data_IF_431826845651
#
_entry.id   IF_431826845651
#
_cell.length_a   1.000
_cell.length_b   1.000
_cell.length_c   1.000
_cell.angle_alpha   90.00
_cell.angle_beta   90.00
_cell.angle_gamma   90.00
#
_symmetry.space_group_name_H-M   'P 1'
#
loop_
_entity.id
_entity.type
_entity.pdbx_description
1 polymer ?
#
# COMPACT_ATOMS: atom_id res chain seq x y z
N UNK A 1 -15.91 -1.75 -14.79
CA UNK A 1 -15.38 -1.10 -14.03
C UNK A 1 -16.01 0.44 -13.72
N UNK A 2 -16.72 0.75 -12.59
CA UNK A 2 -17.51 2.00 -12.26
C UNK A 2 -16.58 2.62 -11.63
N UNK A 3 -15.35 3.02 -11.11
CA UNK A 3 -14.43 4.31 -10.39
C UNK A 3 -13.21 3.28 -10.38
N UNK A 4 -12.35 3.73 -10.45
CA UNK A 4 -10.73 3.58 -10.27
C UNK A 4 -10.11 4.86 -9.71
N UNK A 5 -9.01 4.24 -8.39
CA UNK A 5 -8.25 4.91 -7.69
C UNK A 5 -6.66 4.18 -7.58
N UNK A 6 -5.82 4.88 -8.11
CA UNK A 6 -4.39 4.71 -8.43
C UNK A 6 -3.44 5.56 -8.53
N UNK A 7 -2.15 5.10 -7.35
CA UNK A 7 -0.96 5.72 -7.48
C UNK A 7 0.09 4.81 -8.16
N UNK A 8 0.65 5.74 -8.90
CA UNK A 8 1.73 5.08 -9.70
C UNK A 8 3.06 5.66 -10.00
N UNK A 9 4.49 5.59 -10.07
CA UNK A 9 5.64 6.42 -9.51
C UNK A 9 5.65 7.47 -11.05
N UNK A 10 6.09 8.35 -10.94
CA UNK A 10 6.11 9.52 -11.49
C UNK A 10 4.97 10.82 -11.04
N UNK A 11 4.69 10.62 -10.16
CA UNK A 11 3.23 11.55 -9.36
C UNK A 11 1.99 11.77 -10.33
N UNK A 12 2.24 10.19 -10.82
CA UNK A 12 0.63 9.49 -11.76
C UNK A 12 -0.38 9.10 -10.69
N UNK A 13 -0.78 10.24 -9.73
CA UNK A 13 -2.17 10.20 -8.61
C UNK A 13 -3.31 9.94 -9.53
N UNK A 14 -3.88 9.14 -9.62
CA UNK A 14 -5.53 9.07 -10.01
C UNK A 14 -5.08 8.84 -11.63
N UNK A 15 -6.54 8.22 -12.50
CA UNK A 15 -6.51 7.61 -13.75
C UNK A 15 -5.95 8.50 -14.56
N UNK A 16 -6.32 10.04 -14.46
CA UNK A 16 -6.34 11.13 -15.61
C UNK A 16 -4.33 11.56 -15.60
N UNK A 17 -3.94 11.31 -14.42
CA UNK A 17 -2.40 11.62 -14.19
C UNK A 17 -1.88 10.37 -15.09
N UNK A 18 -2.35 9.08 -14.79
CA UNK A 18 -1.84 7.80 -15.53
C UNK A 18 -1.75 7.63 -16.45
N UNK A 19 -3.25 8.42 -17.19
CA UNK A 19 -3.33 8.46 -18.73
C UNK A 19 -2.61 9.10 -19.66
N UNK A 20 -2.23 10.31 -18.68
CA UNK A 20 -1.24 11.81 -19.65
C UNK A 20 -0.03 11.35 -19.98
N UNK A 21 1.02 10.64 -18.40
CA UNK A 21 2.06 9.65 -18.04
C UNK A 21 2.15 8.81 -19.54
N UNK A 22 1.33 7.75 -19.42
CA UNK A 22 1.26 6.82 -20.70
C UNK A 22 1.55 7.39 -22.11
N UNK A 23 0.40 8.59 -22.09
CA UNK A 23 0.24 9.15 -23.39
C UNK A 23 1.79 10.29 -23.68
N UNK A 24 2.63 10.47 -23.06
CA UNK A 24 3.83 11.32 -23.06
C UNK A 24 5.26 10.17 -23.00
N UNK A 25 4.33 8.77 -22.78
CA UNK A 25 5.88 7.77 -22.98
C UNK A 25 6.86 8.23 -21.88
N UNK A 26 6.24 8.24 -20.87
CA UNK A 26 7.17 8.88 -19.54
C UNK A 26 7.94 7.39 -19.13
N UNK A 27 8.88 7.57 -18.62
CA UNK A 27 9.93 6.61 -18.23
C UNK A 27 10.02 7.05 -16.40
N UNK A 28 9.39 6.91 -15.61
CA UNK A 28 8.91 6.71 -14.64
C UNK A 28 10.04 5.85 -13.53
N UNK A 29 10.87 5.40 -13.80
CA UNK A 29 11.80 4.66 -12.99
C UNK A 29 12.80 5.51 -13.00
N UNK A 30 13.18 5.72 -11.80
CA UNK A 30 14.37 6.70 -10.80
C UNK A 30 15.43 5.75 -10.13
N UNK A 31 16.52 6.06 -9.82
CA UNK A 31 17.18 5.75 -8.75
C UNK A 31 16.65 5.84 -7.25
N UNK A 32 17.26 4.45 -6.60
CA UNK A 32 16.85 4.55 -5.13
C UNK A 32 16.72 5.97 -4.73
N UNK A 33 15.41 6.27 -4.30
CA UNK A 33 15.72 7.74 -3.28
C UNK A 33 16.38 7.62 -1.88
N UNK A 34 17.41 8.32 -1.52
CA UNK A 34 17.99 8.67 -0.19
C UNK A 34 17.39 7.70 0.66
N UNK A 35 15.99 8.37 1.37
CA UNK A 35 15.09 8.32 2.15
C UNK A 35 14.63 6.67 2.22
N UNK A 36 14.52 6.30 1.20
CA UNK A 36 13.86 4.73 1.34
C UNK A 36 14.92 4.09 1.76
N UNK A 37 16.53 3.77 1.21
CA UNK A 37 17.15 2.83 2.01
C UNK A 37 18.88 3.86 1.02
N UNK A 38 19.82 3.34 1.87
CA UNK A 38 21.24 3.30 1.66
C UNK A 38 21.59 3.01 0.60
N UNK A 39 21.75 2.95 -0.46
CA UNK A 39 22.29 2.56 -1.67
C UNK A 39 23.32 2.32 -1.39
N UNK A 40 24.40 3.25 -1.29
CA UNK A 40 25.76 2.61 -1.42
C UNK A 40 26.25 1.22 -0.16
N UNK A 41 25.32 1.72 0.55
CA UNK A 41 25.55 0.32 1.64
C UNK A 41 24.92 -1.22 1.20
N UNK A 42 24.36 -1.14 0.16
CA UNK A 42 23.61 -2.31 -0.44
C UNK A 42 23.69 -2.30 -1.74
N UNK A 43 24.36 -1.55 -2.74
CA UNK A 43 24.53 -2.13 -3.82
C UNK A 43 25.56 -2.12 -4.46
N UNK A 44 26.13 -3.50 -5.17
CA UNK A 44 26.84 -3.52 -5.91
C UNK A 44 26.69 -4.51 -7.15
N UNK A 45 27.81 -4.30 -8.11
CA UNK A 45 27.51 -4.14 -9.43
C UNK A 45 27.73 -5.50 -10.13
N UNK A 46 28.38 -6.27 -8.99
CA UNK A 46 28.29 -7.76 -9.06
C UNK A 46 27.12 -8.43 -8.71
N UNK A 47 26.02 -10.06 -9.66
CA UNK A 47 25.29 -10.18 -9.25
C UNK A 47 25.90 -11.24 -8.04
N UNK A 48 24.61 -11.52 -7.18
CA UNK A 48 24.69 -12.90 -6.41
C UNK A 48 26.03 -12.51 -5.31
N UNK A 49 26.53 -11.32 -4.88
CA UNK A 49 26.97 -11.38 -3.48
C UNK A 49 25.77 -10.93 -2.14
N UNK A 50 26.14 -11.65 -0.85
CA UNK A 50 25.18 -11.95 0.09
C UNK A 50 24.88 -10.49 0.12
N UNK A 51 23.55 -10.31 0.77
CA UNK A 51 23.31 -9.05 1.62
C UNK A 51 23.39 -7.83 0.66
N UNK A 52 23.85 -8.08 -0.69
CA UNK A 52 23.74 -6.77 -1.50
C UNK A 52 22.30 -7.26 -3.15
N UNK A 53 22.29 -5.73 -3.19
CA UNK A 53 21.53 -5.97 -4.69
C UNK A 53 22.43 -5.59 -5.98
N UNK A 54 22.26 -5.68 -6.90
CA UNK A 54 23.06 -4.88 -7.93
C UNK A 54 21.50 -4.45 -8.61
N UNK A 55 20.69 -4.21 -8.22
CA UNK A 55 19.45 -3.12 -9.04
C UNK A 55 19.69 -1.45 -8.22
N UNK A 56 19.72 -0.77 -8.12
CA UNK A 56 19.79 0.51 -8.38
C UNK A 56 18.54 1.58 -8.56
N UNK A 57 17.66 0.62 -9.66
CA UNK A 57 16.71 1.68 -10.11
C UNK A 57 15.40 0.72 -9.34
N UNK A 58 14.10 1.52 -9.58
CA UNK A 58 13.14 1.25 -9.13
C UNK A 58 11.94 2.52 -9.31
N UNK A 59 10.46 2.18 -9.73
CA UNK A 59 9.07 2.66 -9.41
C UNK A 59 9.36 2.71 -7.70
N UNK A 60 9.33 4.58 -7.82
CA UNK A 60 8.97 4.86 -6.42
C UNK A 60 7.69 5.70 -5.87
N UNK A 61 6.57 5.19 -5.23
CA UNK A 61 5.57 6.53 -5.33
C UNK A 61 5.72 7.64 -4.03
N UNK A 62 5.74 8.54 -4.24
CA UNK A 62 5.50 9.81 -3.34
C UNK A 62 5.01 9.48 -2.36
N UNK A 63 5.14 10.22 -0.59
CA UNK A 63 4.39 10.26 -0.18
C UNK A 63 4.12 8.90 0.81
N UNK A 64 4.89 8.18 0.72
CA UNK A 64 3.87 6.76 1.10
C UNK A 64 4.25 6.76 2.78
N UNK A 65 4.69 7.86 3.67
CA UNK A 65 4.64 8.36 4.93
C UNK A 65 3.36 9.25 5.78
N UNK A 66 3.04 9.52 3.99
CA UNK A 66 1.89 10.94 4.51
C UNK A 66 0.52 9.98 5.06
N UNK A 67 -0.39 10.12 5.52
CA UNK A 67 -1.40 9.51 5.60
C UNK A 67 -2.51 10.22 6.51
N UNK A 68 -3.73 10.24 6.48
CA UNK A 68 -4.78 11.44 7.21
C UNK A 68 -5.12 10.29 8.25
N UNK A 69 -4.76 9.72 9.29
CA UNK A 69 -5.47 9.34 10.19
C UNK A 69 -6.79 9.41 10.64
N UNK A 70 -7.13 10.88 10.74
CA UNK A 70 -8.46 11.57 11.28
C UNK A 70 -9.28 11.54 10.48
N UNK A 71 -9.03 11.92 9.10
CA UNK A 71 -10.35 11.08 8.13
C UNK A 71 -10.88 10.17 8.59
N UNK A 72 -10.23 8.90 8.29
CA UNK A 72 -10.41 7.49 8.91
C UNK A 72 -11.09 6.62 9.75
N UNK A 73 -10.89 7.64 10.96
CA UNK A 73 -10.86 7.62 12.89
C UNK A 73 -10.41 6.48 13.13
N UNK A 74 -9.05 6.60 12.29
CA UNK A 74 -7.55 5.87 12.98
C UNK A 74 -6.91 6.96 14.07
N UNK A 75 -6.56 6.17 14.93
CA UNK A 75 -5.83 6.98 16.33
C UNK A 75 -4.34 7.20 15.37
N UNK A 76 -3.61 8.20 15.87
CA UNK A 76 -1.87 8.57 15.37
C UNK A 76 -1.33 7.43 15.41
N UNK A 77 -1.42 7.13 16.84
CA UNK A 77 -0.48 5.83 17.03
C UNK A 77 -0.72 4.31 16.46
N UNK A 78 -1.93 4.19 16.43
CA UNK A 78 -2.31 3.33 15.51
C UNK A 78 -1.81 3.33 13.83
N UNK A 79 -1.82 4.02 13.38
CA UNK A 79 -1.38 4.81 11.96
C UNK A 79 0.14 4.69 11.42
N UNK A 80 1.03 4.85 12.78
CA UNK A 80 2.45 5.06 12.60
C UNK A 80 2.53 3.48 12.71
N UNK A 81 2.06 2.44 13.08
CA UNK A 81 2.38 1.49 13.19
C UNK A 81 1.69 0.35 11.97
N UNK A 82 0.75 1.30 11.21
CA UNK A 82 0.51 0.27 10.19
C UNK A 82 1.19 0.27 8.89
N UNK A 83 1.37 -0.84 8.12
CA UNK A 83 2.29 -0.78 7.18
C UNK A 83 1.82 0.29 5.66
N UNK A 84 2.79 0.93 4.84
CA UNK A 84 2.25 2.16 3.93
C UNK A 84 1.29 1.54 3.05
N UNK A 85 1.38 -0.10 2.70
CA UNK A 85 0.59 -0.43 1.96
C UNK A 85 -1.05 -0.35 2.58
N UNK A 86 -1.44 -0.56 3.77
CA UNK A 86 -2.61 -0.75 4.34
C UNK A 86 -3.34 0.91 4.22
N UNK A 87 -2.03 1.74 4.30
CA UNK A 87 -2.54 3.11 4.21
C UNK A 87 -3.11 3.95 3.13
N UNK A 88 -1.73 3.47 2.07
CA UNK A 88 -2.59 3.93 0.50
C UNK A 88 -3.67 2.44 0.17
N UNK A 89 -3.79 1.63 0.45
CA UNK A 89 -5.24 1.15 -0.34
C UNK A 89 -6.08 1.41 0.85
N UNK A 90 -6.82 2.26 1.59
CA UNK A 90 -7.84 2.55 2.04
C UNK A 90 -8.29 4.34 1.41
N UNK A 91 -6.67 4.70 1.67
CA UNK A 91 -6.92 6.22 0.51
C UNK A 91 -7.45 6.05 -0.86
N UNK A 92 -6.87 4.87 -1.42
CA UNK A 92 -6.99 4.42 -3.23
C UNK A 92 -8.32 4.00 -3.31
N UNK A 93 -9.02 3.00 -1.84
CA UNK A 93 -10.04 2.50 -2.23
C UNK A 93 -11.48 3.52 -2.08
N UNK A 94 -11.06 4.48 -0.74
CA UNK A 94 -11.85 5.90 -1.11
C UNK A 94 -12.51 6.63 -2.34
N UNK A 95 -11.04 6.56 -3.13
CA UNK A 95 -10.95 7.41 -4.11
C UNK A 95 -12.04 6.83 -5.40
N UNK A 96 -11.53 5.49 -4.96
CA UNK A 96 -12.59 4.91 -6.36
C UNK A 96 -13.60 4.90 -6.08
N UNK A 97 -14.09 4.79 -4.74
CA UNK A 97 -15.65 4.81 -4.49
C UNK A 97 -16.05 6.13 -4.87
N UNK A 98 -15.52 7.38 -4.91
CA UNK A 98 -15.75 8.25 -5.02
C UNK A 98 -15.84 8.88 -6.85
N UNK A 99 -14.85 8.37 -7.59
CA UNK A 99 -15.10 8.31 -8.71
C UNK A 99 -16.01 7.44 -9.46
N UNK A 100 -16.65 6.34 -8.65
CA UNK A 100 -17.71 5.48 -8.92
C UNK A 100 -18.97 6.31 -8.77
N UNK A 101 -19.44 7.84 -8.19
CA UNK A 101 -20.00 8.25 -7.86
C UNK A 101 -20.74 6.90 -6.78
N UNK A 102 -20.18 6.66 -5.67
CA UNK A 102 -20.72 5.45 -4.76
C UNK A 102 -20.37 6.49 -3.46
N UNK A 103 -21.85 7.18 -2.94
CA UNK A 103 -21.78 7.28 -1.38
C UNK A 103 -21.48 6.05 -0.71
N UNK A 104 -20.70 6.45 0.33
CA UNK A 104 -20.20 5.85 1.26
C UNK A 104 -21.06 6.22 2.57
N UNK A 105 -21.99 5.08 2.38
CA UNK A 105 -22.97 5.29 3.63
C UNK A 105 -22.54 4.36 4.55
N UNK A 106 -21.41 4.59 5.63
CA UNK A 106 -20.82 3.57 6.55
C UNK A 106 -21.85 3.10 7.71
N UNK A 107 -23.14 3.95 7.90
CA UNK A 107 -24.76 3.48 8.57
C UNK A 107 -25.03 2.43 8.29
N UNK A 108 -25.41 2.09 7.05
CA UNK A 108 -26.05 1.06 6.08
C UNK A 108 -24.97 0.15 5.64
N UNK A 109 -25.03 -1.64 6.19
CA UNK A 109 -24.45 -2.60 5.87
C UNK A 109 -24.30 -2.85 4.32
N UNK A 110 -23.16 -3.09 3.39
CA UNK A 110 -23.54 -3.14 2.37
C UNK A 110 -23.48 -4.37 2.04
N UNK A 111 -23.76 -5.69 1.02
CA UNK A 111 -22.93 -6.26 0.94
C UNK A 111 -21.75 -6.94 -0.20
N UNK A 112 -21.19 -5.32 -0.20
CA UNK A 112 -19.87 -5.32 -0.91
C UNK A 112 -18.43 -5.93 -0.29
N UNK A 113 -17.93 -6.89 -1.74
CA UNK A 113 -16.79 -7.85 -0.91
C UNK A 113 -15.33 -6.95 -1.36
N UNK A 114 -14.08 -7.54 -0.60
CA UNK A 114 -13.36 -6.89 -0.64
C UNK A 114 -12.22 -8.26 -0.83
N UNK A 115 -11.61 -7.51 -2.58
CA UNK A 115 -10.83 -8.49 -2.92
C UNK A 115 -9.26 -7.94 -2.84
N UNK A 116 -8.02 -8.42 -2.48
CA UNK A 116 -6.72 -7.87 -2.54
C UNK A 116 -6.37 -8.69 -2.78
N UNK A 117 -4.94 -8.09 -3.93
CA UNK A 117 -3.68 -8.31 -4.03
C UNK A 117 -2.64 -8.02 -3.10
N UNK A 118 -1.80 -8.99 -2.70
CA UNK A 118 -0.81 -8.32 -1.45
C UNK A 118 0.05 -9.53 -1.12
N UNK A 119 1.64 -9.44 -1.55
CA UNK A 119 2.30 -10.57 -1.46
C UNK A 119 3.12 -9.64 -0.85
N UNK A 120 3.81 -8.95 0.27
CA UNK A 120 5.12 -8.45 0.72
C UNK A 120 4.42 -7.88 1.87
N UNK A 121 5.68 -8.57 3.06
CA UNK A 121 5.55 -8.36 4.12
C UNK A 121 6.41 -7.52 4.83
N UNK A 122 7.37 -6.86 4.14
CA UNK A 122 8.80 -6.24 4.52
C UNK A 122 8.47 -5.43 5.81
N UNK A 123 7.22 -5.31 6.17
CA UNK A 123 7.25 -4.10 7.43
C UNK A 123 6.59 -4.82 8.42
N UNK A 124 6.30 -5.79 8.09
CA UNK A 124 6.05 -6.75 9.60
C UNK A 124 7.86 -7.27 9.77
N UNK A 125 8.55 -7.44 8.36
CA UNK A 125 9.85 -8.28 9.07
C UNK A 125 10.82 -6.69 9.45
N UNK A 126 10.77 -5.39 9.17
CA UNK A 126 11.11 -4.26 9.45
C UNK A 126 10.56 -4.11 11.02
N UNK A 127 9.59 -4.08 11.93
CA UNK A 127 8.69 -3.94 12.53
C UNK A 127 9.59 -5.01 13.89
N UNK A 128 9.39 -6.50 13.17
CA UNK A 128 9.50 -7.53 14.49
C UNK A 128 11.26 -7.67 14.22
N UNK A 129 11.91 -7.54 13.29
CA UNK A 129 13.40 -7.79 13.19
C UNK A 129 14.44 -7.51 13.95
N UNK A 130 14.12 -6.19 14.59
CA UNK A 130 15.27 -5.44 15.48
C UNK A 130 14.99 -6.20 16.86
N UNK A 131 16.11 -6.20 17.45
CA UNK A 131 16.86 -6.52 18.77
C UNK A 131 15.65 -5.76 20.01
N UNK A 132 15.85 -4.48 19.90
CA UNK A 132 14.74 -3.89 20.49
C UNK A 132 13.26 -3.84 20.25
N UNK A 133 12.71 -4.70 21.40
CA UNK A 133 10.71 -4.94 21.01
C UNK A 133 10.43 -3.72 21.47
N UNK A 134 10.59 -2.77 22.39
CA UNK A 134 10.09 -1.48 23.01
C UNK A 134 8.85 -0.79 22.12
N UNK A 135 9.55 -0.73 20.48
CA UNK A 135 8.24 -0.05 19.63
C UNK A 135 6.43 -1.17 19.88
N UNK A 136 6.99 -2.75 19.91
CA UNK A 136 6.13 -3.41 19.68
C UNK A 136 4.74 -3.02 20.28
N UNK A 137 3.09 -2.89 19.76
CA UNK A 137 2.21 -2.91 20.88
C UNK A 137 0.99 -3.15 20.37
N UNK A 138 -0.22 -2.68 20.88
CA UNK A 138 -1.07 -3.74 20.85
C UNK A 138 -1.84 -3.78 19.29
N UNK A 139 -1.34 -2.83 18.61
CA UNK A 139 -1.30 -2.24 16.84
C UNK A 139 -0.43 -2.63 16.18
N UNK A 140 0.37 -3.57 16.57
CA UNK A 140 1.76 -3.63 15.70
C UNK A 140 1.15 -5.10 15.09
N UNK A 141 0.49 -6.01 15.52
CA UNK A 141 -0.28 -7.33 14.02
C UNK A 141 -1.15 -6.22 13.68
N UNK A 142 -2.20 -5.47 13.87
CA UNK A 142 -3.12 -5.62 12.70
C UNK A 142 -3.28 -4.43 12.01
N UNK A 143 -1.50 -3.61 12.06
CA UNK A 143 -0.93 -2.84 11.21
C UNK A 143 -0.15 -3.74 10.51
N UNK A 144 0.58 -5.13 10.29
CA UNK A 144 1.41 -5.30 9.72
C UNK A 144 0.31 -6.54 8.93
N UNK A 145 -0.50 -7.44 9.38
CA UNK A 145 -0.73 -8.55 8.96
C UNK A 145 -1.36 -8.47 7.46
N UNK A 146 -1.48 -9.04 6.73
CA UNK A 146 -1.57 -8.50 5.23
C UNK A 146 -3.68 -9.30 5.17
N UNK A 147 -4.06 -10.03 5.76
CA UNK A 147 -5.22 -9.80 5.42
C UNK A 147 -6.29 -8.52 6.30
N UNK A 148 -5.24 -8.38 7.24
CA UNK A 148 -5.81 -6.81 8.29
C UNK A 148 -6.22 -5.79 6.87
N UNK A 149 -5.49 -5.99 5.94
CA UNK A 149 -5.73 -4.61 4.67
C UNK A 149 -6.63 -4.79 4.29
N UNK A 150 -7.37 -6.05 3.53
CA UNK A 150 -8.89 -6.05 3.18
C UNK A 150 -10.03 -5.66 4.24
N UNK A 151 -9.88 -6.44 5.24
CA UNK A 151 -10.48 -6.41 6.57
C UNK A 151 -10.66 -5.14 7.21
N UNK A 152 -9.89 -4.27 6.89
CA UNK A 152 -9.74 -3.02 7.10
C UNK A 152 -10.81 -1.95 7.03
N UNK A 153 -10.78 -2.28 5.26
CA UNK A 153 -11.41 -1.22 4.15
C UNK A 153 -12.84 -1.75 4.59
N UNK A 154 -13.74 -3.45 4.70
CA UNK A 154 -15.05 -3.79 5.06
C UNK A 154 -14.68 -3.22 6.37
N UNK A 155 -14.51 -2.88 7.61
CA UNK A 155 -14.45 -2.75 8.55
C UNK A 155 -15.08 -0.89 8.77
N UNK A 156 -14.00 -0.30 8.20
CA UNK A 156 -14.32 0.94 8.35
C UNK A 156 -14.91 1.61 6.89
N UNK A 157 -15.66 0.72 5.94
CA UNK A 157 -16.76 1.03 5.10
C UNK A 157 -17.69 0.38 5.76
N UNK A 158 -17.89 -0.68 6.44
CA UNK A 158 -19.24 -1.45 6.84
C UNK A 158 -19.61 -2.16 5.96
N UNK A 159 -18.99 -3.03 5.10
CA UNK A 159 -19.18 -4.01 4.17
C UNK A 159 -19.17 -5.03 4.77
N UNK A 160 -19.98 -5.89 4.26
CA UNK A 160 -20.10 -7.59 5.03
C UNK A 160 -20.47 -8.51 3.73
N UNK A 161 -19.92 -8.09 2.68
CA UNK A 161 -19.10 -9.11 1.58
C UNK A 161 -18.15 -10.24 1.99
N UNK A 162 -17.76 -11.09 1.31
CA UNK A 162 -16.12 -11.84 1.03
C UNK A 162 -15.25 -10.52 1.40
N UNK A 163 -14.36 -10.65 2.31
CA UNK A 163 -13.19 -9.39 2.38
C UNK A 163 -12.22 -10.87 2.93
N UNK A 164 -10.65 -10.40 1.99
CA UNK A 164 -9.43 -11.36 1.88
C UNK A 164 -8.30 -10.71 1.17
N UNK A 165 -7.45 -11.19 1.13
CA UNK A 165 -6.13 -11.09 0.63
C UNK A 165 -5.70 -12.15 0.21
N UNK A 166 -5.13 -12.60 -1.07
CA UNK A 166 -4.91 -13.19 -2.45
C UNK A 166 -3.32 -13.28 -2.39
N UNK A 167 -2.31 -13.76 -2.16
CA UNK A 167 -0.85 -13.93 -2.67
C UNK A 167 -0.75 -15.00 -3.52
N UNK A 168 -0.64 -14.59 -4.64
CA UNK A 168 -0.20 -15.63 -5.80
C UNK A 168 1.09 -14.99 -6.69
N UNK A 169 2.00 -14.18 -5.76
CA UNK A 169 3.20 -13.43 -6.41
C UNK A 169 2.95 -12.27 -7.57
N UNK A 170 2.97 -12.40 -8.68
CA UNK A 170 2.96 -11.32 -9.71
C UNK A 170 1.62 -10.83 -10.14
N UNK A 171 1.20 -12.07 -9.70
CA UNK A 171 -0.11 -12.86 -10.54
C UNK A 171 -1.71 -12.23 -9.17
N UNK A 172 -1.36 -11.78 -8.21
CA UNK A 172 -1.92 -11.69 -7.01
C UNK A 172 -3.21 -10.84 -7.61
N UNK A 173 -2.85 -9.59 -8.16
CA UNK A 173 -3.58 -8.33 -8.38
C UNK A 173 -4.81 -8.70 -9.65
N UNK A 174 -4.43 -9.82 -10.11
CA UNK A 174 -5.42 -10.47 -11.49
C UNK A 174 -6.39 -11.72 -11.19
N UNK A 175 -5.92 -11.97 -9.70
CA UNK A 175 -6.42 -13.11 -9.46
C UNK A 175 -7.89 -12.59 -8.11
N UNK A 176 -7.18 -11.24 -7.55
CA UNK A 176 -7.97 -10.71 -6.42
C UNK A 176 -9.38 -10.04 -7.46
#
# INVERSE_FOLDING_TARGET
ITGIGCRFPGGANGPDGFWEMLCAGTDAISEIPPDRWNLAAFYDKEPGRPGKTNSRWGGFIEGIDQFDPGFFGISPREAHTMDPQQRLLLETAWEAMEDAGCAVDVTNASDTGVFMGLATFDYAIMQTGFRDKSSLGVHSATGTVLSIAANRISYLLNLRGPSFVIDTACSSSLVA
#
